data_IF_226391897372
#
_entry.id   IF_226391897372
#
_cell.length_a   1.000
_cell.length_b   1.000
_cell.length_c   1.000
_cell.angle_alpha   90.00
_cell.angle_beta   90.00
_cell.angle_gamma   90.00
#
_symmetry.space_group_name_H-M   'P 1'
#
loop_
_entity.id
_entity.type
_entity.pdbx_description
1 polymer ?
#
# COMPACT_ATOMS: atom_id res chain seq x y z
N UNK A 1 -54.12 -5.17 86.81
CA UNK A 1 -54.77 -4.35 85.54
C UNK A 1 -54.23 -3.26 85.16
N UNK A 2 -53.44 -3.69 83.45
CA UNK A 2 -54.03 -2.86 82.81
C UNK A 2 -54.62 -1.56 82.64
N UNK A 3 -53.71 -0.27 81.99
CA UNK A 3 -53.84 0.18 80.58
C UNK A 3 -52.76 0.75 80.11
N UNK A 4 -52.90 0.45 78.85
CA UNK A 4 -52.45 1.45 77.42
C UNK A 4 -52.25 2.60 77.50
N UNK A 5 -51.33 3.36 77.35
CA UNK A 5 -51.39 3.87 75.77
C UNK A 5 -49.92 4.80 75.44
N UNK A 6 -49.86 4.91 74.28
CA UNK A 6 -48.66 4.82 72.95
C UNK A 6 -47.74 6.00 73.29
N UNK A 7 -46.58 6.11 73.22
CA UNK A 7 -45.71 7.37 72.53
C UNK A 7 -45.40 7.03 71.13
N UNK A 8 -45.77 7.77 70.32
CA UNK A 8 -45.41 7.90 68.95
C UNK A 8 -43.82 8.70 68.63
N UNK A 9 -43.67 8.11 67.47
CA UNK A 9 -42.07 8.20 67.42
C UNK A 9 -41.78 9.52 66.84
N UNK A 10 -40.39 9.89 66.88
CA UNK A 10 -39.59 11.10 65.57
C UNK A 10 -37.98 10.01 65.54
N UNK A 11 -38.30 9.60 64.49
CA UNK A 11 -36.77 9.22 63.87
C UNK A 11 -36.41 10.26 62.85
N UNK A 12 -35.17 11.23 63.79
CA UNK A 12 -34.27 11.69 63.02
C UNK A 12 -33.40 11.26 61.66
N UNK A 13 -34.02 11.69 60.23
CA UNK A 13 -33.45 11.58 59.11
C UNK A 13 -31.67 12.29 59.66
N UNK A 14 -30.92 12.02 59.59
CA UNK A 14 -29.39 12.44 59.19
C UNK A 14 -29.10 12.58 57.82
N UNK A 15 -29.39 13.53 57.37
CA UNK A 15 -29.67 14.20 55.57
C UNK A 15 -27.64 14.17 55.25
N UNK A 16 -26.84 12.90 55.20
CA UNK A 16 -25.66 12.65 54.27
C UNK A 16 -25.76 12.97 53.01
N UNK A 17 -25.17 14.64 53.13
CA UNK A 17 -25.12 14.70 51.41
C UNK A 17 -23.98 14.12 50.86
N UNK A 18 -23.95 13.32 50.24
CA UNK A 18 -22.84 13.14 49.22
C UNK A 18 -22.72 13.98 48.19
N UNK A 19 -21.82 14.91 48.21
CA UNK A 19 -21.44 15.72 46.79
C UNK A 19 -21.48 14.90 46.11
N UNK A 20 -21.82 14.59 44.53
CA UNK A 20 -21.49 13.82 43.39
C UNK A 20 -20.64 14.45 43.10
N UNK A 21 -19.02 14.68 42.70
CA UNK A 21 -18.39 15.32 41.74
C UNK A 21 -18.33 14.99 40.24
N UNK A 22 -19.41 15.60 39.80
CA UNK A 22 -19.55 15.34 38.07
C UNK A 22 -17.97 15.49 37.57
N UNK A 23 -17.43 14.36 37.60
CA UNK A 23 -16.27 14.54 36.61
C UNK A 23 -16.67 14.61 35.15
N UNK A 24 -16.28 15.61 34.63
CA UNK A 24 -16.60 16.76 33.05
C UNK A 24 -15.60 15.37 32.30
N UNK A 25 -16.70 14.57 31.38
CA UNK A 25 -15.94 13.89 30.40
C UNK A 25 -15.18 14.28 29.44
N UNK A 26 -14.25 14.18 29.18
CA UNK A 26 -13.25 15.38 28.47
C UNK A 26 -14.11 15.48 27.10
N UNK A 27 -14.28 16.52 26.31
CA UNK A 27 -15.05 16.57 24.98
C UNK A 27 -14.22 15.17 23.92
N UNK A 28 -15.22 14.46 22.90
CA UNK A 28 -14.80 13.18 22.05
C UNK A 28 -14.05 14.19 21.08
N UNK A 29 -12.51 13.85 20.89
CA UNK A 29 -11.79 14.26 19.80
C UNK A 29 -12.43 14.58 18.48
N UNK A 30 -11.75 15.70 18.32
CA UNK A 30 -12.49 16.17 16.53
C UNK A 30 -11.75 15.40 15.72
N UNK A 31 -12.91 14.71 14.79
CA UNK A 31 -12.58 14.05 13.68
C UNK A 31 -11.20 14.36 13.10
N UNK A 32 -10.14 13.23 12.84
CA UNK A 32 -9.22 14.23 11.94
C UNK A 32 -9.34 14.32 10.54
N UNK A 33 -9.37 15.30 10.33
CA UNK A 33 -9.29 15.99 8.83
C UNK A 33 -9.17 14.87 7.77
N UNK A 34 -9.34 14.47 6.99
CA UNK A 34 -9.09 13.90 5.58
C UNK A 34 -9.34 14.90 4.27
N UNK A 35 -8.48 14.00 3.09
CA UNK A 35 -8.86 14.59 1.43
C UNK A 35 -9.25 13.25 1.16
N UNK A 36 -10.42 13.38 -0.23
CA UNK A 36 -10.69 12.41 -0.59
C UNK A 36 -10.03 12.61 -1.98
N UNK A 37 -8.58 11.66 -2.64
CA UNK A 37 -8.24 12.00 -3.72
C UNK A 37 -8.64 10.70 -4.79
N UNK A 38 -9.41 11.42 -5.85
CA UNK A 38 -10.33 10.69 -6.86
C UNK A 38 -9.41 11.26 -8.02
N UNK A 39 -9.81 10.09 -9.23
CA UNK A 39 -9.21 10.65 -10.90
C UNK A 39 -9.97 9.90 -11.27
N UNK A 40 -10.95 10.78 -12.07
CA UNK A 40 -12.13 10.62 -12.68
C UNK A 40 -13.61 10.19 -11.77
N UNK A 41 -14.52 9.37 -12.32
CA UNK A 41 -15.28 8.67 -11.24
C UNK A 41 -15.63 6.97 -11.29
N UNK A 42 -14.83 6.24 -12.19
CA UNK A 42 -14.62 4.80 -12.19
C UNK A 42 -13.90 4.33 -11.33
N UNK A 43 -13.30 4.59 -10.33
CA UNK A 43 -12.59 3.97 -9.52
C UNK A 43 -10.80 4.34 -9.62
N UNK A 44 -10.56 4.56 -8.03
CA UNK A 44 -8.87 5.10 -8.00
C UNK A 44 -8.61 4.16 -7.06
N UNK A 45 -7.08 3.98 -6.83
CA UNK A 45 -6.73 3.34 -6.01
C UNK A 45 -4.92 3.53 -5.57
N UNK A 46 -4.75 4.51 -4.78
CA UNK A 46 -3.33 4.51 -4.52
C UNK A 46 -3.03 3.46 -3.48
N UNK A 47 -1.42 3.60 -3.71
CA UNK A 47 -1.09 2.32 -3.78
C UNK A 47 0.84 2.92 -2.99
N UNK A 48 1.13 4.20 -3.07
CA UNK A 48 2.44 5.12 -2.76
C UNK A 48 2.43 6.34 -2.24
N UNK A 49 3.16 6.74 -1.11
CA UNK A 49 3.07 8.22 -1.00
C UNK A 49 4.78 7.99 -0.65
N UNK A 50 4.77 9.18 -1.27
CA UNK A 50 6.50 9.81 -0.73
C UNK A 50 7.11 11.33 -1.13
N UNK A 51 7.03 11.99 0.03
CA UNK A 51 7.22 13.50 -0.12
C UNK A 51 5.97 14.21 -0.90
N UNK A 52 5.66 15.01 -2.02
CA UNK A 52 5.00 15.07 -2.48
C UNK A 52 4.33 14.44 -3.51
N UNK A 53 4.95 12.92 -4.00
CA UNK A 53 4.06 12.02 -4.58
C UNK A 53 3.25 11.26 -4.19
N UNK A 54 1.87 10.86 -4.71
CA UNK A 54 1.05 9.45 -4.98
C UNK A 54 1.08 8.90 -6.08
N UNK A 55 1.40 7.83 -5.74
CA UNK A 55 1.35 7.01 -7.19
C UNK A 55 0.24 5.61 -6.80
N UNK A 56 -0.99 5.34 -7.83
CA UNK A 56 -1.82 4.52 -8.14
C UNK A 56 -2.42 3.74 -8.86
N UNK A 57 -3.28 3.84 -9.69
CA UNK A 57 -3.91 3.21 -10.58
C UNK A 57 -5.46 3.54 -10.36
N UNK A 58 -6.57 3.85 -11.62
CA UNK A 58 -7.42 3.98 -11.88
C UNK A 58 -7.87 2.74 -13.07
N UNK A 59 -9.47 2.70 -12.96
CA UNK A 59 -10.01 1.85 -13.98
C UNK A 59 -10.03 2.59 -15.25
N UNK A 60 -9.27 2.21 -16.34
CA UNK A 60 -9.61 3.26 -17.55
C UNK A 60 -11.18 3.02 -17.84
N UNK A 61 -11.59 4.19 -18.24
CA UNK A 61 -13.09 4.09 -18.46
C UNK A 61 -13.89 2.94 -19.62
N UNK A 62 -15.10 2.85 -19.43
CA UNK A 62 -15.52 1.70 -20.13
C UNK A 62 -14.66 0.24 -20.75
N UNK A 63 -13.85 0.03 -19.48
CA UNK A 63 -13.01 -0.92 -19.57
C UNK A 63 -12.44 -1.55 -18.18
N UNK A 64 -12.45 -2.85 -17.93
CA UNK A 64 -11.66 -3.60 -16.96
C UNK A 64 -9.84 -3.28 -16.71
N UNK A 65 -9.75 -2.50 -17.94
CA UNK A 65 -8.28 -2.53 -17.24
C UNK A 65 -7.74 -1.24 -16.41
N UNK A 66 -6.95 -1.50 -15.71
CA UNK A 66 -6.49 -0.70 -14.98
C UNK A 66 -4.99 0.51 -15.58
N UNK A 67 -5.31 1.94 -15.50
CA UNK A 67 -4.13 2.69 -15.73
C UNK A 67 -3.40 3.16 -14.88
N UNK A 68 -2.08 3.51 -14.84
CA UNK A 68 -1.04 4.20 -13.96
C UNK A 68 -1.35 5.70 -14.07
N UNK A 69 -0.96 6.33 -12.73
CA UNK A 69 -1.47 7.38 -12.00
C UNK A 69 0.22 7.55 -11.21
N UNK A 70 0.17 9.53 -11.44
CA UNK A 70 1.11 10.08 -10.12
C UNK A 70 0.28 10.90 -9.90
N UNK A 71 -0.12 11.47 -8.73
CA UNK A 71 -0.38 12.44 -8.11
C UNK A 71 0.44 13.84 -7.66
N UNK A 72 0.77 15.05 -7.82
CA UNK A 72 1.69 15.84 -7.40
C UNK A 72 0.97 16.72 -6.25
N UNK A 73 1.31 16.76 -5.16
CA UNK A 73 0.52 17.49 -3.83
C UNK A 73 0.97 18.56 -3.90
N UNK A 74 1.90 18.73 -4.63
CA UNK A 74 2.29 20.71 -4.59
C UNK A 74 1.65 21.40 -5.66
N UNK A 75 1.08 20.89 -7.20
CA UNK A 75 0.54 21.19 -7.83
C UNK A 75 -1.00 21.05 -8.21
N UNK A 76 -1.23 19.81 -7.18
CA UNK A 76 -2.82 19.19 -7.29
C UNK A 76 -3.01 18.46 -8.79
N UNK A 77 -1.91 18.36 -9.09
CA UNK A 77 -2.21 17.73 -10.73
C UNK A 77 -1.83 16.27 -10.58
N UNK A 78 -2.69 15.73 -11.44
CA UNK A 78 -2.37 14.06 -11.97
C UNK A 78 -1.78 13.90 -13.71
N UNK A 79 -1.04 12.63 -13.40
CA UNK A 79 -0.44 12.62 -14.61
C UNK A 79 -0.08 11.36 -14.74
N UNK A 80 -0.27 10.56 -15.97
CA UNK A 80 0.44 9.25 -16.02
C UNK A 80 1.50 8.29 -15.74
N UNK A 81 1.79 7.22 -15.56
CA UNK A 81 2.55 6.65 -14.65
C UNK A 81 2.56 5.70 -15.20
N UNK A 82 3.98 4.80 -15.67
CA UNK A 82 4.98 5.74 -15.80
C UNK A 82 5.22 6.06 -17.24
N UNK A 83 4.25 5.99 -17.97
CA UNK A 83 4.25 6.66 -19.70
C UNK A 83 3.07 6.82 -20.55
N UNK A 84 2.39 7.85 -20.60
CA UNK A 84 1.18 8.10 -21.18
C UNK A 84 1.08 7.17 -22.36
N UNK A 85 0.34 6.36 -22.56
CA UNK A 85 -0.27 5.36 -23.74
C UNK A 85 -2.07 5.96 -24.38
N UNK A 86 -2.40 5.42 -25.59
CA UNK A 86 -3.43 5.32 -26.08
C UNK A 86 -4.70 4.84 -25.90
N UNK A 87 -4.15 3.65 -25.06
CA UNK A 87 -5.04 2.73 -24.24
C UNK A 87 -5.60 3.24 -22.94
N UNK A 88 -5.02 4.53 -22.35
CA UNK A 88 -4.62 4.66 -21.19
C UNK A 88 -4.35 3.62 -20.30
N UNK A 89 -3.83 2.63 -20.28
CA UNK A 89 -3.02 1.74 -19.07
C UNK A 89 -2.08 2.32 -19.03
N UNK A 90 -0.97 3.70 -19.57
CA UNK A 90 0.14 4.43 -19.16
C UNK A 90 1.30 3.38 -18.80
N UNK A 91 1.56 2.14 -19.87
CA UNK A 91 2.76 1.48 -19.92
C UNK A 91 2.66 1.02 -21.22
N UNK A 92 3.65 0.92 -21.86
CA UNK A 92 3.70 0.44 -23.24
C UNK A 92 4.24 -1.16 -23.35
N UNK A 93 2.73 -1.15 -24.38
CA UNK A 93 2.83 -2.73 -24.69
C UNK A 93 1.87 -3.74 -23.95
N UNK A 94 1.04 -2.83 -22.53
CA UNK A 94 0.43 -3.44 -21.73
C UNK A 94 -1.13 -3.53 -21.66
N UNK A 95 -1.94 -4.58 -21.46
CA UNK A 95 -3.53 -4.02 -21.07
C UNK A 95 -3.81 -4.01 -19.50
N UNK A 96 -2.98 -3.75 -18.71
CA UNK A 96 -3.01 -3.16 -17.18
C UNK A 96 -1.71 -2.51 -16.64
N UNK A 97 -1.61 -1.45 -15.63
CA UNK A 97 -0.55 -1.27 -15.34
C UNK A 97 -0.75 -0.57 -13.80
N UNK A 98 -0.05 -0.99 -12.61
CA UNK A 98 -0.30 -0.54 -11.31
C UNK A 98 1.30 -0.11 -10.78
N UNK A 99 1.76 1.53 -10.61
CA UNK A 99 2.60 1.82 -9.95
C UNK A 99 2.53 1.02 -8.70
N UNK A 100 3.80 1.49 -8.20
CA UNK A 100 3.54 1.18 -6.27
C UNK A 100 4.92 1.97 -6.18
N UNK A 101 5.06 2.23 -4.67
CA UNK A 101 6.11 2.61 -3.58
C UNK A 101 6.66 3.38 -4.18
N UNK A 102 6.64 4.82 -4.48
CA UNK A 102 7.79 5.81 -5.32
C UNK A 102 8.36 6.26 -3.79
N UNK A 103 9.85 5.96 -4.75
CA UNK A 103 11.16 6.68 -3.72
C UNK A 103 11.05 8.06 -3.90
N UNK A 104 12.23 8.83 -3.48
CA UNK A 104 12.63 10.40 -3.00
C UNK A 104 12.83 10.73 -4.99
N UNK A 105 11.79 12.17 -4.93
CA UNK A 105 12.10 12.77 -6.19
C UNK A 105 10.81 13.47 -6.64
N UNK A 106 11.04 14.32 -7.10
CA UNK A 106 10.36 14.86 -8.36
C UNK A 106 10.70 14.19 -9.87
N UNK A 107 9.11 14.51 -10.65
CA UNK A 107 9.18 14.17 -11.68
C UNK A 107 9.95 14.40 -12.85
N UNK A 108 10.36 15.87 -12.41
CA UNK A 108 11.78 16.46 -13.22
C UNK A 108 12.90 16.01 -13.24
N UNK A 109 13.28 14.71 -12.07
CA UNK A 109 14.81 14.58 -12.59
C UNK A 109 15.06 13.64 -11.38
N UNK A 110 14.74 12.80 -10.37
CA UNK A 110 14.79 12.09 -9.24
C UNK A 110 13.84 11.21 -8.85
N UNK A 111 12.51 10.87 -9.34
CA UNK A 111 11.57 10.28 -9.02
C UNK A 111 11.40 9.19 -9.62
N UNK A 112 11.76 8.16 -8.24
CA UNK A 112 12.11 6.65 -9.15
C UNK A 112 11.18 5.90 -8.30
N UNK A 113 10.46 4.90 -8.74
CA UNK A 113 9.37 4.25 -8.94
C UNK A 113 8.89 3.01 -9.31
N UNK A 114 7.96 1.88 -8.93
CA UNK A 114 7.90 0.76 -9.39
C UNK A 114 6.60 0.40 -9.67
N UNK A 115 6.44 -0.89 -10.54
CA UNK A 115 5.43 -1.53 -10.57
C UNK A 115 4.63 -2.52 -11.07
N UNK A 116 3.54 -2.89 -11.31
CA UNK A 116 3.71 -4.13 -12.18
C UNK A 116 2.68 -3.84 -13.62
N UNK A 117 2.29 -4.81 -14.61
CA UNK A 117 1.99 -4.96 -15.65
C UNK A 117 1.74 -6.06 -16.24
N UNK A 118 0.49 -6.10 -16.98
CA UNK A 118 -0.03 -6.98 -17.52
C UNK A 118 -0.09 -6.94 -18.91
N UNK A 119 0.59 -7.81 -20.30
CA UNK A 119 0.50 -7.75 -21.50
C UNK A 119 0.01 -9.37 -21.68
N UNK A 120 -0.96 -8.73 -23.05
CA UNK A 120 -1.71 -10.04 -23.53
C UNK A 120 -0.55 -11.53 -23.74
N UNK A 121 0.65 -11.59 -23.85
CA UNK A 121 1.57 -12.39 -23.66
C UNK A 121 1.92 -12.80 -22.49
N UNK A 122 1.62 -12.09 -20.79
CA UNK A 122 2.22 -12.44 -19.89
C UNK A 122 0.97 -13.01 -19.02
N UNK A 123 -0.47 -12.41 -19.28
CA UNK A 123 -1.51 -12.51 -18.88
C UNK A 123 -2.19 -14.20 -18.65
N UNK A 124 -2.33 -14.48 -17.54
CA UNK A 124 -2.57 -13.84 -16.32
C UNK A 124 -1.48 -12.83 -15.75
N UNK A 125 -0.67 -13.91 -15.83
CA UNK A 125 0.53 -13.39 -14.90
C UNK A 125 1.24 -12.12 -14.46
N UNK A 126 1.19 -10.95 -14.20
CA UNK A 126 1.96 -9.58 -13.89
C UNK A 126 3.45 -9.84 -13.88
N UNK A 127 3.82 -9.00 -14.57
CA UNK A 127 5.56 -8.67 -14.47
C UNK A 127 5.68 -7.33 -14.14
N UNK A 128 6.81 -6.85 -13.63
CA UNK A 128 6.94 -6.00 -13.17
C UNK A 128 7.88 -4.69 -13.95
N UNK A 129 8.28 -3.17 -13.51
CA UNK A 129 9.22 -2.70 -13.59
C UNK A 129 9.81 -1.71 -12.42
N UNK A 130 11.16 -1.24 -12.80
CA UNK A 130 11.77 0.02 -12.21
C UNK A 130 11.67 0.97 -13.48
N UNK A 131 10.59 2.17 -12.65
CA UNK A 131 10.71 3.44 -13.45
C UNK A 131 12.11 4.55 -12.85
N UNK A 132 13.18 4.95 -13.72
CA UNK A 132 13.45 6.36 -13.44
C UNK A 132 13.36 7.36 -14.30
N UNK A 133 12.46 8.31 -13.17
CA UNK A 133 11.93 9.50 -14.12
C UNK A 133 13.31 10.97 -14.30
N UNK A 134 14.53 10.18 -14.28
CA UNK A 134 15.50 11.50 -14.61
C UNK A 134 15.10 12.20 -15.98
N UNK A 135 15.40 13.45 -15.99
CA UNK A 135 14.99 14.11 -16.98
C UNK A 135 15.71 13.41 -18.35
N UNK A 136 14.81 13.43 -19.53
CA UNK A 136 14.99 13.77 -20.49
C UNK A 136 16.75 14.01 -20.88
N UNK A 137 17.69 13.12 -21.55
CA UNK A 137 17.09 11.88 -22.27
C UNK A 137 17.25 10.32 -21.74
N UNK A 138 17.90 10.47 -19.73
CA UNK A 138 17.89 9.76 -19.14
C UNK A 138 16.70 9.00 -18.31
N UNK A 139 15.81 9.34 -18.76
CA UNK A 139 14.17 8.57 -18.63
C UNK A 139 14.59 7.32 -18.92
N UNK A 140 14.46 5.93 -17.64
CA UNK A 140 14.18 4.72 -18.27
C UNK A 140 13.61 4.25 -17.60
N UNK A 141 12.58 3.21 -18.31
CA UNK A 141 12.14 1.59 -17.45
C UNK A 141 12.63 0.43 -17.57
N UNK A 142 13.49 0.29 -16.84
CA UNK A 142 13.76 -1.44 -16.88
C UNK A 142 12.49 -2.50 -15.72
N UNK A 143 12.62 -3.40 -17.06
CA UNK A 143 11.84 -4.46 -17.30
C UNK A 143 11.98 -5.32 -15.87
N UNK A 144 11.51 -6.06 -14.44
CA UNK A 144 11.52 -7.10 -13.75
C UNK A 144 10.70 -8.21 -13.94
N UNK A 145 11.50 -9.05 -13.66
CA UNK A 145 11.00 -10.66 -13.68
C UNK A 145 12.13 -11.20 -13.26
N UNK A 146 11.34 -11.64 -12.21
CA UNK A 146 12.14 -12.58 -11.35
C UNK A 146 12.56 -14.01 -12.34
N UNK A 147 13.89 -14.35 -12.45
CA UNK A 147 14.00 -15.71 -13.23
C UNK A 147 13.41 -17.10 -12.71
N UNK A 148 13.06 -17.47 -13.71
CA UNK A 148 12.12 -18.76 -13.69
C UNK A 148 13.47 -20.10 -13.62
N UNK A 149 12.74 -21.14 -12.50
CA UNK A 149 14.19 -22.04 -12.66
C UNK A 149 13.51 -23.06 -13.87
N UNK A 150 14.79 -24.45 -14.33
CA UNK A 150 13.80 -25.33 -14.60
C UNK A 150 13.04 -26.34 -14.16
N UNK A 151 11.58 -26.30 -14.90
CA UNK A 151 10.82 -26.99 -13.76
C UNK A 151 10.23 -26.27 -13.05
N UNK A 152 10.46 -24.92 -12.88
CA UNK A 152 10.01 -24.45 -11.88
C UNK A 152 9.56 -22.70 -12.44
N UNK A 153 8.68 -22.54 -13.40
CA UNK A 153 8.40 -21.47 -13.65
C UNK A 153 8.20 -20.17 -12.70
N UNK A 154 8.50 -18.84 -12.73
CA UNK A 154 8.05 -17.90 -11.96
C UNK A 154 6.87 -17.36 -12.57
N UNK A 155 5.91 -17.18 -11.69
CA UNK A 155 4.30 -16.59 -12.00
C UNK A 155 4.52 -15.27 -10.95
N UNK A 156 3.63 -14.34 -11.86
CA UNK A 156 3.69 -12.88 -10.56
C UNK A 156 4.84 -12.75 -10.08
N UNK A 157 5.97 -11.64 -11.14
CA UNK A 157 6.86 -10.84 -10.59
C UNK A 157 6.27 -9.33 -9.99
N UNK A 158 5.87 -8.84 -8.67
CA UNK A 158 5.04 -7.68 -8.49
C UNK A 158 6.27 -6.95 -7.62
N UNK A 159 7.16 -5.60 -8.19
CA UNK A 159 7.61 -4.91 -7.27
C UNK A 159 6.97 -3.94 -6.66
N UNK A 160 6.80 -3.88 -5.60
CA UNK A 160 6.30 -3.42 -4.24
C UNK A 160 6.62 -1.65 -4.12
N UNK A 161 8.04 -1.92 -3.29
CA UNK A 161 8.70 -0.28 -2.91
C UNK A 161 10.30 -0.75 -3.47
N UNK A 162 10.41 0.72 -3.40
CA UNK A 162 12.18 1.32 -3.60
C UNK A 162 12.44 2.06 -2.58
N UNK A 163 13.91 1.68 -2.53
CA UNK A 163 14.75 2.98 -1.71
C UNK A 163 15.81 2.32 -2.03
N UNK A 164 16.72 3.82 -2.28
CA UNK A 164 18.35 3.58 -2.35
C UNK A 164 18.77 2.50 -3.55
N UNK A 165 19.24 1.67 -3.35
CA UNK A 165 19.94 0.44 -4.60
C UNK A 165 18.71 -0.80 -4.78
N UNK A 166 17.80 -0.61 -3.61
CA UNK A 166 16.86 -1.86 -3.69
C UNK A 166 15.62 -1.62 -4.17
N UNK A 167 14.95 -2.49 -4.64
CA UNK A 167 13.50 -2.86 -4.98
C UNK A 167 12.74 -4.01 -4.34
N UNK A 168 12.39 -4.21 -3.54
CA UNK A 168 11.43 -5.38 -2.77
C UNK A 168 9.77 -5.83 -3.30
N UNK A 169 9.03 -7.05 -3.42
CA UNK A 169 8.32 -7.20 -4.46
C UNK A 169 8.40 -8.90 -3.84
N UNK A 170 7.24 -9.07 -4.47
CA UNK A 170 6.56 -11.02 -4.45
C UNK A 170 6.82 -11.56 -5.44
N UNK A 171 7.30 -12.31 -5.61
CA UNK A 171 6.82 -13.41 -6.80
C UNK A 171 6.12 -14.94 -6.53
N UNK A 172 5.27 -15.61 -7.55
CA UNK A 172 5.04 -16.74 -6.81
C UNK A 172 6.15 -17.85 -7.80
N UNK A 173 6.28 -18.99 -7.36
CA UNK A 173 6.35 -20.18 -8.36
C UNK A 173 5.10 -21.36 -8.19
N UNK A 174 4.00 -21.02 -7.80
CA UNK A 174 3.00 -21.87 -7.84
C UNK A 174 1.72 -20.92 -7.69
N UNK A 175 0.82 -20.88 -7.86
CA UNK A 175 -0.80 -20.50 -7.04
C UNK A 175 -0.40 -19.95 -5.66
N UNK A 176 -0.72 -18.77 -5.06
CA UNK A 176 -0.84 -18.71 -3.65
C UNK A 176 0.82 -18.77 -2.77
N UNK A 177 1.58 -19.01 -3.14
CA UNK A 177 2.91 -19.53 -2.74
C UNK A 177 3.98 -18.24 -2.90
N UNK A 178 3.53 -17.10 -2.73
CA UNK A 178 3.89 -15.98 -2.64
C UNK A 178 5.55 -15.91 -1.95
N UNK A 179 6.27 -15.75 -2.40
CA UNK A 179 8.04 -15.28 -2.10
C UNK A 179 8.49 -14.23 -1.81
N UNK A 180 8.97 -14.21 -1.34
CA UNK A 180 9.59 -12.06 -0.84
C UNK A 180 11.03 -12.03 -1.85
N UNK A 181 10.91 -11.03 -2.65
CA UNK A 181 12.40 -10.58 -3.35
C UNK A 181 12.74 -10.00 -2.99
N UNK A 182 14.28 -9.23 -2.91
CA UNK A 182 15.01 -8.20 -3.04
C UNK A 182 15.46 -8.21 -4.67
N UNK A 183 15.60 -7.44 -5.39
CA UNK A 183 16.41 -7.02 -6.39
C UNK A 183 17.15 -6.03 -5.99
N UNK A 184 18.69 -5.84 -6.48
CA UNK A 184 19.98 -4.87 -6.10
C UNK A 184 20.14 -4.10 -7.76
N UNK A 185 19.52 -2.78 -8.16
CA UNK A 185 19.48 -1.95 -9.23
C UNK A 185 20.92 -1.86 -9.55
N UNK A 186 21.73 -1.82 -8.92
CA UNK A 186 23.14 -1.41 -9.37
C UNK A 186 23.79 -2.85 -10.38
N UNK A 187 23.75 -3.86 -9.27
CA UNK A 187 23.64 -5.03 -10.05
C UNK A 187 22.77 -5.76 -11.02
N UNK A 188 21.30 -5.78 -11.05
CA UNK A 188 20.54 -6.22 -11.69
C UNK A 188 20.21 -7.49 -11.10
N UNK A 189 20.64 -8.05 -9.82
CA UNK A 189 20.79 -9.53 -8.97
C UNK A 189 19.10 -9.55 -8.15
N UNK A 190 18.60 -10.27 -8.29
CA UNK A 190 17.14 -11.14 -7.39
C UNK A 190 18.34 -12.23 -6.34
N UNK A 191 17.54 -11.95 -4.85
CA UNK A 191 17.21 -12.17 -3.72
C UNK A 191 15.69 -12.94 -3.08
N UNK A 192 15.86 -14.24 -3.39
CA UNK A 192 14.76 -14.39 -2.61
C UNK A 192 14.98 -14.07 -0.65
N UNK A 193 14.16 -13.49 -0.20
CA UNK A 193 13.82 -12.96 1.07
C UNK A 193 12.88 -13.57 1.87
N UNK A 194 12.94 -15.38 1.98
CA UNK A 194 11.54 -16.08 2.63
C UNK A 194 12.02 -15.84 4.14
N UNK A 195 10.94 -15.47 4.83
CA UNK A 195 10.98 -16.31 6.68
C UNK A 195 11.24 -18.06 6.49
N UNK A 196 12.38 -18.07 7.13
CA UNK A 196 12.25 -19.64 7.08
C UNK A 196 11.20 -20.34 7.92
N UNK A 197 10.90 -21.72 7.26
CA UNK A 197 9.47 -22.40 7.66
C UNK A 197 8.32 -21.87 6.74
N UNK A 198 8.02 -20.77 6.40
CA UNK A 198 6.93 -20.19 5.83
C UNK A 198 6.73 -20.89 4.55
N UNK A 199 5.31 -21.00 4.65
CA UNK A 199 4.73 -21.24 3.31
C UNK A 199 4.15 -19.96 2.52
N UNK A 200 4.69 -18.63 3.09
CA UNK A 200 4.65 -17.63 2.04
C UNK A 200 5.49 -16.28 2.51
N UNK A 201 5.87 -15.44 2.36
CA UNK A 201 6.56 -14.20 2.59
C UNK A 201 5.94 -13.67 1.68
N UNK A 202 5.95 -11.98 1.89
CA UNK A 202 5.61 -11.07 1.32
C UNK A 202 6.21 -10.07 1.37
N UNK A 203 6.82 -8.75 0.45
CA UNK A 203 7.63 -8.05 0.86
C UNK A 203 6.46 -6.56 0.26
N UNK A 204 6.22 -5.77 1.07
CA UNK A 204 5.62 -4.46 0.49
C UNK A 204 6.09 -3.14 0.61
N UNK A 205 7.16 -3.00 1.53
CA UNK A 205 7.97 -1.36 1.72
C UNK A 205 9.27 -1.99 2.02
N UNK A 206 10.08 -0.94 1.39
CA UNK A 206 11.44 -1.16 1.87
C UNK A 206 11.99 0.69 2.80
N UNK A 207 12.27 0.91 3.75
CA UNK A 207 13.09 2.02 3.93
C UNK A 207 14.17 1.87 4.31
N UNK A 208 15.23 2.24 4.11
CA UNK A 208 16.62 2.28 4.19
C UNK A 208 17.26 0.66 4.24
N UNK A 209 17.47 -0.17 5.50
CA UNK A 209 17.52 -1.52 5.66
C UNK A 209 16.51 -2.50 6.15
N UNK A 210 15.03 -1.58 6.31
CA UNK A 210 14.10 -2.48 6.83
C UNK A 210 13.29 -2.49 5.63
N UNK A 211 12.75 -4.29 5.52
CA UNK A 211 11.57 -4.55 4.90
C UNK A 211 10.32 -4.59 6.07
N UNK A 212 9.54 -3.90 5.29
CA UNK A 212 7.86 -4.40 5.44
C UNK A 212 7.26 -5.47 5.17
N UNK A 213 6.77 -6.49 5.46
CA UNK A 213 5.85 -7.85 4.78
C UNK A 213 4.99 -8.68 5.53
N UNK A 214 4.66 -9.16 5.05
CA UNK A 214 4.16 -10.66 6.11
C UNK A 214 4.52 -11.91 5.54
N UNK A 215 4.03 -13.25 6.56
CA UNK A 215 4.17 -14.55 6.23
C UNK A 215 3.16 -15.14 6.40
N UNK A 216 2.64 -16.35 6.04
CA UNK A 216 1.97 -17.71 6.77
C UNK A 216 2.87 -18.35 6.58
N UNK A 217 2.32 -19.01 8.07
CA UNK A 217 3.13 -20.56 8.67
C UNK A 217 2.93 -21.98 7.68
N UNK A 218 3.21 -22.95 6.91
CA UNK A 218 2.42 -24.03 7.13
C UNK A 218 1.68 -24.85 8.32
N UNK A 219 0.51 -24.71 8.49
CA UNK A 219 -0.24 -25.68 9.64
C UNK A 219 0.19 -26.69 9.72
N UNK A 220 1.00 -26.68 11.20
CA UNK A 220 1.39 -27.94 11.39
C UNK A 220 0.44 -29.08 11.51
#
# INVERSE_FOLDING_TARGET
MLSSCAYFSMAGLAACAFGAQANAQPPAPAPTPYTTLNYGATGTFLTGIRGNTIVGNYVVPGTTATGGLLYNMTSGQWSAMPVATANGVNYPGAIGSSPYGPSFGNQGGVLRTVGSYITAASSPYDLSYLYDGAAAPNQQITQLAYPSAPGNPTLYTIAHSTFGDQVVGNYDTRLATGNSMIYTISTGTYVTNNKPGAASTTAYGVYGNMIAGGYFDVPG
#
